data_IF_877730279488
#
_entry.id   IF_877730279488
#
_cell.length_a   1.000
_cell.length_b   1.000
_cell.length_c   1.000
_cell.angle_alpha   90.00
_cell.angle_beta   90.00
_cell.angle_gamma   90.00
#
_symmetry.space_group_name_H-M   'P 1'
#
loop_
_entity.id
_entity.type
_entity.pdbx_description
1 polymer ?
#
# COMPACT_ATOMS: atom_id res chain seq x y z
N UNK A 1 29.10 24.93 -28.39
CA UNK A 1 28.50 26.22 -28.84
C UNK A 1 26.92 25.19 -28.08
N UNK A 2 26.68 26.12 -27.06
CA UNK A 2 25.52 25.91 -26.32
C UNK A 2 24.35 26.56 -27.01
N UNK A 3 23.39 25.90 -26.99
CA UNK A 3 21.92 26.08 -27.77
C UNK A 3 20.98 25.64 -26.05
N UNK A 4 21.51 27.11 -25.32
CA UNK A 4 20.29 27.32 -24.11
C UNK A 4 18.79 27.67 -25.20
N UNK A 5 18.40 26.73 -25.50
CA UNK A 5 16.96 27.12 -25.52
C UNK A 5 15.93 27.48 -24.21
N UNK A 6 15.95 28.88 -24.43
CA UNK A 6 14.49 29.99 -23.82
C UNK A 6 13.44 29.42 -23.47
N UNK A 7 13.51 27.95 -23.53
CA UNK A 7 11.75 27.44 -23.29
C UNK A 7 11.68 26.29 -22.17
N UNK A 8 12.96 26.19 -21.60
CA UNK A 8 13.19 25.28 -20.25
C UNK A 8 11.93 25.41 -19.29
N UNK A 9 10.97 26.99 -19.06
CA UNK A 9 10.57 27.28 -18.09
C UNK A 9 9.02 27.13 -18.49
N UNK A 10 8.46 26.44 -19.36
CA UNK A 10 7.07 26.40 -19.52
C UNK A 10 7.30 25.21 -20.60
N UNK A 11 6.35 24.30 -20.14
CA UNK A 11 6.17 23.03 -20.63
C UNK A 11 7.34 22.12 -21.95
N UNK A 12 7.46 21.08 -21.35
CA UNK A 12 7.66 19.66 -21.93
C UNK A 12 8.12 18.95 -21.42
N UNK A 13 7.72 18.06 -19.73
CA UNK A 13 8.48 17.06 -19.22
C UNK A 13 8.00 15.39 -20.18
N UNK A 14 9.04 15.51 -20.88
CA UNK A 14 9.26 14.46 -21.32
C UNK A 14 9.35 12.87 -20.84
N UNK A 15 8.38 12.19 -20.00
CA UNK A 15 7.93 11.33 -19.75
C UNK A 15 8.89 10.29 -19.41
N UNK A 16 10.00 10.39 -19.18
CA UNK A 16 11.52 9.39 -19.60
C UNK A 16 11.48 7.62 -18.83
N UNK A 17 10.06 7.22 -18.19
CA UNK A 17 10.40 6.28 -17.89
C UNK A 17 8.96 5.64 -17.99
N UNK A 18 8.64 4.39 -18.44
CA UNK A 18 7.72 3.74 -18.78
C UNK A 18 7.47 2.30 -17.81
N UNK A 19 6.41 1.96 -17.31
CA UNK A 19 6.28 0.27 -17.04
C UNK A 19 5.76 -0.47 -17.98
N UNK A 20 6.30 -1.06 -18.96
CA UNK A 20 5.17 -1.67 -20.01
C UNK A 20 5.26 -3.45 -19.10
N UNK A 21 3.85 -3.22 -19.79
CA UNK A 21 3.22 -4.75 -19.90
C UNK A 21 2.51 -4.85 -20.78
N UNK A 22 3.07 -6.05 -21.36
CA UNK A 22 2.48 -6.97 -22.50
C UNK A 22 1.90 -8.27 -22.23
N UNK A 23 0.00 -8.33 -22.60
CA UNK A 23 -0.86 -9.48 -22.26
C UNK A 23 -1.00 -9.65 -23.35
N UNK A 24 -1.52 -10.93 -23.60
CA UNK A 24 -2.10 -11.85 -24.80
C UNK A 24 -3.44 -12.20 -24.18
N UNK A 25 -4.35 -11.13 -24.81
CA UNK A 25 -5.81 -11.99 -24.75
C UNK A 25 -6.35 -12.82 -25.96
N UNK A 26 -7.11 -13.45 -25.40
CA UNK A 26 -7.58 -14.68 -26.14
C UNK A 26 -9.35 -14.18 -26.87
N UNK A 27 -8.83 -14.71 -28.03
CA UNK A 27 -10.26 -14.08 -29.42
C UNK A 27 -11.65 -14.76 -28.55
N UNK A 28 -12.16 -13.90 -28.01
CA UNK A 28 -14.10 -14.78 -27.85
C UNK A 28 -14.89 -14.81 -28.95
N UNK A 29 -15.36 -16.08 -29.87
CA UNK A 29 -16.20 -15.95 -30.76
C UNK A 29 -17.65 -16.69 -30.19
N UNK A 30 -18.54 -15.69 -30.09
CA UNK A 30 -20.38 -15.88 -29.95
C UNK A 30 -20.49 -14.99 -28.91
N UNK A 31 -21.97 -14.96 -28.37
CA UNK A 31 -22.89 -14.33 -27.74
C UNK A 31 -22.44 -13.31 -26.51
N UNK A 32 -21.73 -12.09 -26.52
CA UNK A 32 -21.46 -11.30 -25.62
C UNK A 32 -21.32 -11.75 -23.74
N UNK A 33 -20.78 -12.56 -23.52
CA UNK A 33 -21.48 -13.52 -22.19
C UNK A 33 -20.20 -12.91 -21.01
N UNK A 34 -19.43 -11.39 -21.41
CA UNK A 34 -18.55 -10.77 -20.48
C UNK A 34 -18.76 -10.94 -19.13
N UNK A 35 -19.72 -11.73 -18.40
CA UNK A 35 -20.04 -12.21 -16.82
C UNK A 35 -18.94 -13.58 -16.92
N UNK A 36 -18.99 -14.44 -17.53
CA UNK A 36 -18.91 -15.61 -17.00
C UNK A 36 -17.22 -16.39 -16.75
N UNK A 37 -16.15 -16.23 -17.49
CA UNK A 37 -15.39 -17.04 -17.25
C UNK A 37 -13.89 -16.64 -18.02
N UNK A 38 -13.59 -16.11 -18.71
CA UNK A 38 -12.15 -15.33 -19.26
C UNK A 38 -11.67 -13.85 -19.06
N UNK A 39 -12.52 -12.73 -18.54
CA UNK A 39 -12.31 -11.97 -17.79
C UNK A 39 -11.63 -12.10 -16.65
N UNK A 40 -11.92 -13.31 -16.21
CA UNK A 40 -11.67 -13.99 -14.44
C UNK A 40 -9.81 -14.01 -14.25
N UNK A 41 -8.94 -14.30 -15.28
CA UNK A 41 -8.00 -14.92 -15.34
C UNK A 41 -6.45 -13.91 -15.65
N UNK A 42 -6.63 -12.98 -16.80
CA UNK A 42 -5.87 -12.18 -16.93
C UNK A 42 -5.92 -10.31 -16.99
N UNK A 43 -7.01 -9.82 -16.79
CA UNK A 43 -7.54 -8.60 -16.64
C UNK A 43 -7.35 -8.50 -15.34
N UNK A 44 -6.44 -9.19 -14.34
CA UNK A 44 -6.79 -8.30 -12.71
C UNK A 44 -5.83 -7.68 -11.95
N UNK A 45 -4.53 -7.61 -12.64
CA UNK A 45 -3.21 -6.82 -11.89
C UNK A 45 -3.71 -5.69 -12.71
N UNK A 46 -4.58 -4.92 -11.68
CA UNK A 46 -4.96 -2.93 -11.98
C UNK A 46 -3.08 -2.46 -12.36
N UNK A 47 -3.50 -1.38 -12.88
CA UNK A 47 -1.92 -0.89 -13.29
C UNK A 47 -1.73 -0.39 -12.03
N UNK A 48 -2.79 0.11 -11.12
CA UNK A 48 -2.46 0.37 -10.02
C UNK A 48 -1.63 -0.73 -8.59
N UNK A 49 -1.86 -1.81 -8.74
CA UNK A 49 -1.36 -2.62 -8.05
C UNK A 49 0.05 -2.72 -8.32
N UNK A 50 0.49 -2.67 -9.14
CA UNK A 50 2.37 -2.54 -9.36
C UNK A 50 3.14 -0.95 -8.80
N UNK A 51 1.75 0.25 -8.86
CA UNK A 51 2.43 1.38 -8.22
C UNK A 51 2.20 0.91 -6.83
N UNK A 52 1.25 0.52 -6.36
CA UNK A 52 1.12 0.43 -4.76
C UNK A 52 2.34 -0.50 -4.35
N UNK A 53 2.88 -1.58 -5.06
CA UNK A 53 3.96 -2.80 -5.09
C UNK A 53 5.34 -1.67 -4.56
N UNK A 54 4.98 -0.47 -5.62
CA UNK A 54 6.38 0.17 -5.58
C UNK A 54 6.30 1.28 -4.36
N UNK A 55 5.02 1.68 -4.02
CA UNK A 55 5.14 2.51 -2.97
C UNK A 55 5.13 1.64 -1.32
N UNK A 56 4.68 0.55 -1.32
CA UNK A 56 5.03 -0.45 -0.91
C UNK A 56 6.56 -0.49 -0.18
N UNK A 57 7.40 -0.92 -1.32
CA UNK A 57 9.17 -1.16 -1.53
C UNK A 57 9.65 -0.27 -0.87
N UNK A 58 9.59 0.83 -1.01
CA UNK A 58 10.80 1.97 -0.95
C UNK A 58 9.09 3.23 -0.82
N UNK A 59 9.30 3.77 -0.03
CA UNK A 59 8.80 5.39 0.36
C UNK A 59 9.25 6.29 -0.63
N UNK A 60 8.41 6.76 -1.48
CA UNK A 60 8.56 8.05 -2.41
C UNK A 60 7.04 8.07 -3.09
N UNK A 61 7.11 8.97 -3.95
CA UNK A 61 5.81 9.74 -4.50
C UNK A 61 6.26 8.73 -6.32
N UNK A 62 4.97 7.75 -6.44
CA UNK A 62 5.01 7.13 -7.52
C UNK A 62 3.38 7.50 -8.26
N UNK A 63 3.27 8.03 -9.17
CA UNK A 63 2.07 7.44 -9.87
C UNK A 63 1.86 7.45 -11.32
N UNK A 64 1.00 6.83 -12.27
CA UNK A 64 0.88 6.72 -13.47
C UNK A 64 0.34 8.22 -13.84
N UNK A 65 1.11 8.83 -14.65
CA UNK A 65 0.95 10.20 -15.69
C UNK A 65 0.30 10.02 -16.12
N UNK A 66 0.10 8.45 -17.55
CA UNK A 66 -0.40 8.39 -18.58
C UNK A 66 -0.65 6.98 -18.48
N UNK A 67 -2.12 6.29 -18.78
CA UNK A 67 -1.89 4.54 -19.35
C UNK A 67 -2.36 4.75 -21.15
N UNK A 68 -1.11 4.15 -21.49
CA UNK A 68 -1.32 3.75 -22.81
C UNK A 68 -1.48 2.53 -23.45
N UNK A 69 -2.31 2.18 -24.00
CA UNK A 69 -3.02 0.58 -24.09
C UNK A 69 -2.67 0.54 -26.17
N UNK A 70 -1.57 -0.53 -26.44
CA UNK A 70 -1.51 -0.43 -28.08
C UNK A 70 -1.83 -1.65 -28.14
N UNK A 71 -2.67 -1.92 -29.64
CA UNK A 71 -2.64 -3.67 -29.65
C UNK A 71 -1.41 -3.84 -30.38
N UNK A 72 -1.35 -5.19 -30.21
CA UNK A 72 0.04 -6.15 -30.92
C UNK A 72 -1.11 -6.83 -32.29
N UNK A 73 -1.65 -7.05 -32.28
CA UNK A 73 -2.13 -7.58 -33.48
C UNK A 73 -2.12 -7.61 -34.72
N UNK A 74 -1.95 -8.02 -35.69
CA UNK A 74 -1.92 -8.22 -37.37
C UNK A 74 -3.05 -7.71 -37.82
N UNK A 75 -4.42 -7.76 -37.15
CA UNK A 75 -5.79 -7.10 -37.39
C UNK A 75 -6.12 -5.62 -37.12
N UNK A 76 -5.33 -5.65 -35.93
CA UNK A 76 -5.86 -4.56 -35.10
C UNK A 76 -4.73 -3.46 -34.76
N UNK A 77 -4.85 -2.31 -35.88
CA UNK A 77 -4.08 -0.67 -35.48
C UNK A 77 -5.11 -0.22 -34.76
N UNK A 78 -4.40 0.36 -33.48
CA UNK A 78 -5.52 0.96 -32.48
C UNK A 78 -4.41 1.53 -31.29
N UNK A 79 -4.28 2.62 -30.85
CA UNK A 79 -3.31 2.96 -29.58
C UNK A 79 -4.61 3.94 -28.42
N UNK A 80 -4.57 3.03 -27.70
CA UNK A 80 -5.76 4.20 -27.00
C UNK A 80 -4.67 4.83 -25.39
N UNK A 81 -4.39 6.11 -25.69
CA UNK A 81 -4.27 6.93 -24.65
C UNK A 81 -5.42 7.61 -23.30
N UNK A 82 -4.99 7.13 -22.06
CA UNK A 82 -5.84 8.16 -21.10
C UNK A 82 -4.67 8.63 -20.15
N UNK A 83 -4.77 10.48 -20.71
CA UNK A 83 -3.85 11.35 -19.60
C UNK A 83 -4.93 11.44 -18.25
N UNK A 84 -3.90 10.75 -16.99
CA UNK A 84 -4.10 11.37 -15.92
C UNK A 84 -3.94 12.47 -15.34
N UNK A 85 -4.67 13.13 -14.27
CA UNK A 85 -4.40 14.52 -13.97
C UNK A 85 -3.01 14.38 -12.99
N UNK A 86 -2.03 15.11 -13.84
CA UNK A 86 -0.57 15.07 -12.94
C UNK A 86 -0.73 15.59 -11.43
N UNK A 87 -0.45 14.78 -10.38
CA UNK A 87 -0.42 15.61 -8.80
C UNK A 87 0.78 17.00 -9.09
N UNK A 88 0.02 17.77 -9.28
CA UNK A 88 1.20 18.88 -8.63
C UNK A 88 1.42 18.59 -7.24
N UNK A 89 2.33 19.25 -6.86
CA UNK A 89 3.11 19.23 -5.34
C UNK A 89 3.44 18.22 -4.45
N UNK A 90 3.72 17.42 -5.02
CA UNK A 90 4.39 15.89 -4.86
C UNK A 90 5.79 16.13 -4.80
N UNK A 91 6.55 16.57 -3.20
CA UNK A 91 7.92 16.76 -3.53
C UNK A 91 9.13 15.11 -3.13
N UNK A 92 8.77 14.38 -3.80
CA UNK A 92 10.03 13.47 -3.07
C UNK A 92 9.52 12.63 -4.91
N UNK A 93 11.21 12.29 -5.08
CA UNK A 93 11.86 11.77 -6.32
C UNK A 93 11.97 10.18 -6.06
N UNK A 94 11.47 9.33 -6.98
CA UNK A 94 11.40 7.59 -6.68
C UNK A 94 12.69 7.21 -7.33
N UNK A 95 13.81 6.83 -6.89
CA UNK A 95 15.38 6.37 -7.41
C UNK A 95 14.83 5.11 -7.58
N UNK A 96 15.27 4.22 -7.75
CA UNK A 96 16.40 2.67 -7.77
C UNK A 96 17.10 2.35 -8.27
N UNK A 97 17.90 2.04 -7.47
CA UNK A 97 19.38 1.29 -7.92
C UNK A 97 19.11 0.15 -8.52
N UNK A 98 20.06 -0.43 -9.27
CA UNK A 98 20.12 -1.77 -9.88
C UNK A 98 19.53 -2.74 -8.48
N UNK A 99 20.12 -3.29 -7.88
CA UNK A 99 20.34 -4.03 -6.38
C UNK A 99 18.84 -3.87 -5.99
N UNK A 100 18.25 -2.84 -5.73
CA UNK A 100 17.15 -2.36 -5.13
C UNK A 100 15.47 -2.57 -6.08
N UNK A 101 15.95 -3.32 -7.78
CA UNK A 101 14.54 -3.57 -8.58
C UNK A 101 15.25 -4.93 -8.78
N UNK A 102 15.84 -5.77 -8.57
CA UNK A 102 15.89 -6.95 -8.19
C UNK A 102 15.52 -7.57 -7.04
N UNK A 103 15.76 -6.51 -5.85
CA UNK A 103 14.81 -7.07 -4.79
C UNK A 103 13.49 -6.60 -4.65
N UNK A 104 12.92 -5.75 -5.22
CA UNK A 104 11.50 -5.35 -5.72
C UNK A 104 11.14 -6.28 -6.87
N UNK A 105 11.32 -6.85 -7.55
CA UNK A 105 11.34 -8.31 -8.36
C UNK A 105 11.19 -9.61 -7.94
N UNK A 106 11.79 -9.50 -6.43
CA UNK A 106 11.06 -10.84 -5.89
C UNK A 106 9.73 -10.54 -5.18
N UNK A 107 9.80 -9.06 -4.60
CA UNK A 107 8.58 -8.35 -3.86
C UNK A 107 6.96 -9.26 -4.79
N UNK A 108 7.47 -8.16 -6.05
CA UNK A 108 6.76 -8.30 -7.34
C UNK A 108 6.26 -9.34 -7.55
N UNK A 109 6.87 -10.28 -8.11
CA UNK A 109 6.54 -11.55 -8.01
C UNK A 109 5.69 -12.66 -6.69
N UNK A 110 6.23 -12.44 -5.43
CA UNK A 110 4.93 -12.81 -4.56
C UNK A 110 3.62 -11.84 -4.84
N UNK A 111 3.77 -10.58 -5.23
CA UNK A 111 2.59 -10.28 -4.96
C UNK A 111 1.46 -10.62 -6.19
N UNK A 112 2.16 -10.71 -7.70
CA UNK A 112 2.32 -11.22 -8.86
C UNK A 112 1.48 -12.56 -8.61
N UNK A 113 2.12 -13.33 -7.97
CA UNK A 113 1.53 -15.03 -7.67
C UNK A 113 0.09 -14.89 -7.00
N UNK A 114 -0.18 -14.43 -6.19
CA UNK A 114 -1.08 -14.02 -5.18
C UNK A 114 -2.57 -13.49 -5.72
N UNK A 115 -1.75 -12.07 -6.66
CA UNK A 115 -3.22 -11.31 -7.34
C UNK A 115 -3.88 -12.07 -8.38
N UNK A 116 -4.94 -11.93 -8.53
CA UNK A 116 -6.32 -11.48 -7.63
C UNK A 116 -7.27 -12.67 -6.91
N UNK A 117 -6.71 -13.93 -7.53
CA UNK A 117 -8.25 -14.84 -6.88
C UNK A 117 -7.62 -15.49 -5.23
N UNK A 118 -6.34 -15.15 -5.19
CA UNK A 118 -5.89 -16.11 -4.23
C UNK A 118 -5.17 -14.31 -2.83
N UNK A 119 -5.96 -13.19 -3.00
CA UNK A 119 -5.74 -12.14 -2.20
C UNK A 119 -7.25 -12.21 -1.29
N UNK A 120 -6.74 -12.40 0.03
CA UNK A 120 -7.93 -11.37 1.07
C UNK A 120 -8.66 -10.75 1.45
N UNK A 121 -9.31 -9.99 1.32
CA UNK A 121 -9.93 -8.72 0.93
C UNK A 121 -9.44 -8.01 1.67
N UNK A 122 -9.22 -8.05 3.18
CA UNK A 122 -8.55 -7.44 4.08
C UNK A 122 -7.41 -6.73 3.89
N UNK A 123 -6.26 -7.46 2.83
CA UNK A 123 -5.30 -7.31 2.49
C UNK A 123 -5.29 -6.11 1.51
N UNK A 124 -5.94 -6.43 0.23
CA UNK A 124 -5.95 -5.99 -0.85
C UNK A 124 -6.38 -4.07 -0.36
N UNK A 125 -7.77 -3.98 0.43
CA UNK A 125 -7.75 -2.75 1.19
C UNK A 125 -6.82 -1.98 1.64
N UNK A 126 -5.89 -2.76 2.80
CA UNK A 126 -4.72 -2.77 3.58
C UNK A 126 -3.83 -2.00 2.48
N UNK A 127 -3.81 -2.79 1.53
CA UNK A 127 -2.52 -1.89 0.70
C UNK A 127 -3.23 -0.71 -0.19
N UNK A 128 -3.83 -1.16 -0.27
CA UNK A 128 -4.88 0.31 -1.46
C UNK A 128 -4.48 1.60 -0.66
N UNK A 129 -5.24 1.35 0.95
CA UNK A 129 -5.20 2.58 1.88
C UNK A 129 -4.01 2.87 1.86
N UNK A 130 -2.78 2.24 1.92
CA UNK A 130 -1.12 2.26 2.38
C UNK A 130 -0.79 3.08 1.14
N UNK A 131 -1.25 2.64 0.11
CA UNK A 131 -0.69 3.50 -1.47
C UNK A 131 -1.75 4.90 -1.18
N UNK A 132 -2.62 4.98 -1.26
CA UNK A 132 -3.53 6.00 -1.21
C UNK A 132 -2.63 7.61 -0.04
N UNK A 133 -2.75 6.67 1.04
CA UNK A 133 -2.24 7.82 1.86
C UNK A 133 -0.13 8.20 1.54
N UNK A 134 0.13 7.51 0.22
CA UNK A 134 1.40 8.15 0.21
C UNK A 134 1.25 9.37 -1.04
N UNK A 135 -0.05 9.50 -1.17
CA UNK A 135 -0.34 10.22 -2.60
C UNK A 135 -1.26 11.56 -2.22
N UNK A 136 -1.83 11.40 -0.75
CA UNK A 136 -2.48 12.83 0.31
C UNK A 136 -1.37 13.72 0.18
N UNK A 137 -2.45 15.18 -0.22
CA UNK A 137 -1.74 15.88 0.15
C UNK A 137 -1.49 16.53 1.44
N UNK A 138 -2.23 15.95 2.27
CA UNK A 138 -2.43 16.85 4.00
C UNK A 138 -1.71 15.66 4.78
N UNK A 139 -1.25 15.57 5.51
CA UNK A 139 -0.77 14.97 6.33
C UNK A 139 -1.55 13.53 7.35
N UNK A 140 -2.63 14.81 7.97
CA UNK A 140 -3.85 14.31 8.42
C UNK A 140 -4.88 12.86 7.45
N UNK A 141 -4.99 13.43 6.49
CA UNK A 141 -5.41 11.81 5.74
C UNK A 141 -4.15 10.96 5.26
N UNK A 142 -3.03 11.71 4.99
CA UNK A 142 -2.07 10.65 5.29
C UNK A 142 -2.03 9.45 6.26
N UNK A 143 -2.23 10.22 7.54
CA UNK A 143 -2.30 9.19 8.85
C UNK A 143 -3.37 8.39 9.19
N UNK A 144 -4.68 8.88 8.19
CA UNK A 144 -5.72 8.46 8.57
C UNK A 144 -6.25 7.40 7.74
N UNK A 145 -5.74 7.12 6.24
CA UNK A 145 -5.31 6.28 5.48
C UNK A 145 -4.38 5.24 5.70
N UNK A 146 -3.56 5.25 6.50
CA UNK A 146 -1.96 4.33 6.81
C UNK A 146 -2.95 3.48 8.08
N UNK A 147 -4.01 4.41 8.95
CA UNK A 147 -4.49 3.99 10.05
C UNK A 147 -5.94 2.80 9.28
N UNK A 148 -6.58 3.37 8.60
CA UNK A 148 -7.34 2.24 8.09
C UNK A 148 -6.70 1.38 7.40
N UNK A 149 -5.54 1.31 7.17
CA UNK A 149 -4.90 0.05 6.78
C UNK A 149 -4.06 -0.81 8.07
N UNK A 150 -3.81 -0.26 9.08
CA UNK A 150 -3.91 -0.87 10.13
C UNK A 150 -5.63 -1.99 10.71
N UNK A 151 -6.45 -1.00 10.72
CA UNK A 151 -7.47 -1.57 10.80
C UNK A 151 -8.24 -2.92 10.10
N UNK A 152 -7.63 -2.25 8.67
CA UNK A 152 -7.82 -4.08 7.56
C UNK A 152 -7.43 -4.84 8.14
N UNK A 153 -6.04 -5.21 8.37
CA UNK A 153 -5.22 -6.15 8.89
C UNK A 153 -5.20 -6.46 10.06
N UNK A 154 -5.40 -5.64 11.17
CA UNK A 154 -5.41 -6.17 12.36
C UNK A 154 -6.99 -6.30 13.26
N UNK A 155 -7.82 -5.88 12.57
CA UNK A 155 -8.97 -6.10 13.20
C UNK A 155 -10.16 -6.31 12.30
N UNK A 156 -9.54 -6.95 11.14
CA UNK A 156 -10.44 -7.93 10.10
C UNK A 156 -11.39 -8.77 10.61
N UNK A 157 -11.18 -9.42 11.80
CA UNK A 157 -11.71 -10.50 12.75
C UNK A 157 -12.17 -9.77 13.97
N UNK A 158 -13.00 -10.02 14.71
CA UNK A 158 -13.40 -9.65 15.72
C UNK A 158 -14.84 -8.36 15.62
N UNK A 159 -15.87 -8.32 17.11
CA UNK A 159 -16.67 -7.27 17.24
C UNK A 159 -16.52 -5.92 17.38
N UNK A 160 -17.65 -5.21 17.61
CA UNK A 160 -17.36 -3.84 17.19
C UNK A 160 -17.06 -3.30 18.28
N UNK A 161 -17.06 -3.42 19.67
CA UNK A 161 -16.60 -1.82 20.74
C UNK A 161 -15.45 -1.29 20.45
N UNK A 162 -15.75 0.19 20.25
CA UNK A 162 -14.52 0.69 20.28
C UNK A 162 -13.80 0.84 21.40
N UNK A 163 -13.36 0.44 22.57
CA UNK A 163 -12.02 0.58 23.77
C UNK A 163 -11.80 -1.44 23.14
N UNK A 164 -12.37 -2.05 22.50
CA UNK A 164 -11.86 -3.43 22.67
C UNK A 164 -11.03 -3.39 21.35
N UNK A 165 -11.42 -2.41 19.85
CA UNK A 165 -10.56 -2.13 19.08
C UNK A 165 -9.50 -1.74 19.05
N UNK A 166 -9.19 -0.39 19.92
CA UNK A 166 -7.88 0.09 20.32
C UNK A 166 -7.16 -1.07 20.78
N UNK A 167 -7.43 -1.64 21.72
CA UNK A 167 -6.55 -2.62 22.62
C UNK A 167 -6.23 -3.48 21.80
N UNK A 168 -7.26 -4.34 20.92
CA UNK A 168 -6.83 -5.16 20.03
C UNK A 168 -5.89 -4.82 19.25
N UNK A 169 -5.98 -3.76 17.96
CA UNK A 169 -5.10 -3.43 17.13
C UNK A 169 -3.45 -2.91 17.66
N UNK A 170 -3.34 -2.09 18.82
CA UNK A 170 -2.34 -2.16 19.33
C UNK A 170 -1.47 -3.40 20.29
N UNK A 171 -2.31 -4.51 20.48
CA UNK A 171 -1.73 -5.52 21.03
C UNK A 171 -1.35 -6.59 20.13
N UNK A 172 -2.18 -6.58 18.77
CA UNK A 172 -2.00 -7.64 18.07
C UNK A 172 -0.80 -7.12 16.99
N UNK A 173 -0.62 -5.67 16.49
CA UNK A 173 0.17 -5.02 16.08
C UNK A 173 1.43 -5.27 16.30
N UNK A 174 1.56 -5.18 18.15
CA UNK A 174 3.10 -5.20 19.10
C UNK A 174 3.73 -6.60 18.84
N UNK A 175 2.74 -7.49 18.87
CA UNK A 175 2.72 -9.26 18.87
C UNK A 175 3.42 -9.87 17.52
N UNK A 176 2.78 -9.51 16.27
CA UNK A 176 2.64 -9.63 14.94
C UNK A 176 4.17 -8.88 14.54
N UNK A 177 4.24 -7.87 14.87
CA UNK A 177 6.16 -7.32 14.40
C UNK A 177 7.50 -7.69 15.29
N UNK A 178 6.89 -7.53 16.57
CA UNK A 178 7.88 -7.96 17.62
C UNK A 178 7.95 -9.17 19.02
N UNK A 179 9.39 -9.88 18.94
CA UNK A 179 9.14 -10.65 19.88
C UNK A 179 9.98 -10.19 21.08
N UNK A 180 10.39 -9.36 21.39
CA UNK A 180 11.08 -8.95 22.55
C UNK A 180 9.92 -7.80 23.33
N UNK A 181 9.90 -8.47 24.63
CA UNK A 181 8.87 -7.64 25.29
C UNK A 181 8.66 -5.85 25.53
N UNK A 182 10.03 -5.19 25.84
CA UNK A 182 10.21 -4.27 25.74
C UNK A 182 9.83 -3.89 23.61
N UNK A 183 10.20 -3.82 23.39
CA UNK A 183 9.79 -3.95 21.78
C UNK A 183 8.00 -4.18 21.66
N UNK A 184 7.79 -5.08 22.06
CA UNK A 184 5.93 -5.00 21.81
C UNK A 184 5.55 -4.38 22.75
N UNK A 185 5.93 -3.86 23.86
CA UNK A 185 5.58 -2.72 24.92
C UNK A 185 5.57 -1.30 23.80
N UNK A 186 6.80 -0.96 23.43
CA UNK A 186 6.98 -0.02 22.39
C UNK A 186 5.66 0.09 21.58
N UNK A 187 5.53 -0.49 20.97
CA UNK A 187 4.46 -0.52 19.59
C UNK A 187 2.84 -0.73 19.88
N UNK A 188 3.05 -1.55 21.30
CA UNK A 188 1.70 -1.40 21.92
C UNK A 188 1.18 -0.15 22.34
N UNK A 189 1.91 1.03 22.85
CA UNK A 189 1.60 2.26 23.75
C UNK A 189 1.54 3.21 22.34
N UNK A 190 2.57 3.03 21.32
CA UNK A 190 2.78 3.85 20.27
C UNK A 190 1.36 3.90 19.51
N UNK A 191 0.73 2.34 18.89
CA UNK A 191 -0.81 2.24 18.43
C UNK A 191 -1.64 2.14 19.32
N UNK A 192 -1.82 2.27 20.28
CA UNK A 192 -2.98 2.84 21.66
C UNK A 192 -2.93 4.39 20.96
N UNK A 193 -1.48 4.98 21.17
CA UNK A 193 -2.09 6.41 20.86
C UNK A 193 -2.61 6.60 19.39
N UNK A 194 -2.07 6.03 18.41
CA UNK A 194 -2.09 6.56 17.36
C UNK A 194 -3.96 6.07 16.90
N UNK A 195 -4.70 5.44 17.66
CA UNK A 195 -5.75 4.93 17.53
C UNK A 195 -6.48 6.30 18.02
N UNK A 196 -6.43 6.91 18.81
CA UNK A 196 -6.68 8.29 19.69
C UNK A 196 -6.48 9.43 19.16
N UNK A 197 -5.59 9.37 18.22
CA UNK A 197 -5.30 10.21 17.20
C UNK A 197 -5.76 10.65 15.96
N UNK A 198 -5.96 9.02 15.38
CA UNK A 198 -7.25 9.00 14.63
C UNK A 198 -9.10 8.81 14.80
N UNK A 199 -8.89 8.66 15.74
CA UNK A 199 -10.63 9.10 16.19
C UNK A 199 -10.53 10.39 16.36
N UNK A 200 -9.63 11.54 16.53
CA UNK A 200 -9.50 13.19 17.45
C UNK A 200 -9.71 13.26 16.17
N UNK A 201 -9.23 12.82 14.85
CA UNK A 201 -8.71 13.35 13.28
C UNK A 201 -10.26 13.54 12.72
N UNK A 202 -10.81 12.38 12.83
CA UNK A 202 -12.00 11.62 12.44
C UNK A 202 -12.93 12.93 12.73
N UNK A 203 -13.35 12.88 14.08
CA UNK A 203 -14.01 13.79 14.33
C UNK A 203 -14.37 15.47 14.60
N UNK A 204 -12.73 15.40 14.04
CA UNK A 204 -12.49 16.76 13.72
C UNK A 204 -12.24 17.89 15.35
N UNK A 205 -12.06 17.11 16.26
CA UNK A 205 -11.74 17.74 17.98
C UNK A 205 -10.62 18.24 17.98
N UNK A 206 -11.44 20.20 17.64
CA UNK A 206 -10.28 21.21 17.84
C UNK A 206 -9.55 21.14 18.92
N UNK A 207 -8.67 20.17 19.55
CA UNK A 207 -8.09 20.17 21.07
C UNK A 207 -6.60 19.66 20.58
N UNK A 208 -6.05 20.02 21.34
CA UNK A 208 -4.29 19.82 20.80
C UNK A 208 -3.81 19.05 20.73
N UNK A 209 -3.83 18.21 19.23
CA UNK A 209 -3.32 17.00 19.47
C UNK A 209 -1.79 16.57 20.04
N UNK A 210 -1.75 15.85 21.12
CA UNK A 210 -0.05 15.37 21.42
C UNK A 210 0.17 13.84 20.81
N UNK A 211 1.28 14.00 19.99
CA UNK A 211 2.04 12.60 19.33
C UNK A 211 2.96 12.09 20.66
N UNK A 212 3.26 10.92 20.77
CA UNK A 212 4.29 9.93 21.61
C UNK A 212 5.09 10.76 21.42
N UNK A 213 6.27 9.97 22.54
CA UNK A 213 7.92 10.50 22.84
C UNK A 213 8.28 10.06 21.56
N UNK A 214 9.58 10.09 21.07
CA UNK A 214 10.79 9.76 20.54
C UNK A 214 11.56 8.46 21.93
N UNK A 215 12.31 7.40 20.99
CA UNK A 215 13.04 7.01 21.70
C UNK A 215 14.26 7.93 22.38
N UNK A 216 14.76 9.01 22.19
CA UNK A 216 15.65 9.78 22.80
C UNK A 216 14.76 10.68 23.54
N UNK A 217 13.37 10.51 24.08
CA UNK A 217 12.47 11.52 25.04
C UNK A 217 12.04 12.45 24.36
N UNK A 218 12.65 13.00 23.38
CA UNK A 218 11.66 14.28 22.81
C UNK A 218 10.41 14.09 21.98
N UNK A 219 9.76 15.30 21.98
CA UNK A 219 8.51 14.65 21.61
C UNK A 219 8.57 14.22 19.77
N UNK A 220 7.96 13.75 19.08
CA UNK A 220 7.62 13.53 18.33
C UNK A 220 6.46 14.23 17.56
N UNK A 221 7.02 14.95 16.18
CA UNK A 221 6.04 15.94 15.77
C UNK A 221 5.48 15.13 14.42
N UNK A 222 4.40 15.88 14.03
CA UNK A 222 3.31 15.15 13.19
C UNK A 222 3.97 14.34 11.80
N UNK A 223 4.90 14.59 11.08
CA UNK A 223 5.53 14.07 10.02
C UNK A 223 6.57 13.10 10.85
N UNK A 224 7.24 12.97 12.19
CA UNK A 224 7.70 12.01 12.61
C UNK A 224 6.84 11.16 13.07
N UNK A 225 5.41 11.25 13.67
CA UNK A 225 4.49 10.13 13.65
C UNK A 225 4.04 9.69 12.64
N UNK A 226 3.50 10.43 11.30
CA UNK A 226 3.36 10.03 9.95
C UNK A 226 4.39 8.80 9.68
N UNK A 227 5.52 8.78 9.56
CA UNK A 227 6.75 8.41 9.03
C UNK A 227 6.78 6.87 9.84
N UNK A 228 6.67 6.71 11.20
CA UNK A 228 7.00 5.97 11.61
C UNK A 228 5.36 5.18 12.13
N UNK A 229 4.18 5.33 12.01
CA UNK A 229 3.20 4.90 11.06
C UNK A 229 3.33 4.15 10.04
N UNK A 230 3.55 4.57 8.84
CA UNK A 230 4.06 4.35 7.58
C UNK A 230 4.92 3.41 7.76
N UNK A 231 6.66 3.60 8.49
CA UNK A 231 7.21 2.31 8.51
C UNK A 231 6.16 0.50 9.39
N UNK A 232 5.99 0.83 10.18
CA UNK A 232 5.27 -0.24 11.01
C UNK A 232 4.06 -1.02 10.18
N UNK A 233 3.31 -0.24 9.29
CA UNK A 233 2.10 -0.32 8.16
C UNK A 233 3.04 -1.21 7.18
N UNK A 234 4.37 -0.64 6.72
CA UNK A 234 5.04 -1.03 5.54
C UNK A 234 5.38 -2.62 5.67
N UNK A 235 6.38 -2.68 7.13
CA UNK A 235 6.56 -4.03 8.02
C UNK A 235 5.35 -4.93 8.00
N UNK A 236 4.04 -4.17 8.34
CA UNK A 236 3.14 -5.46 8.78
C UNK A 236 2.76 -5.83 7.43
N UNK A 237 2.49 -4.99 6.27
CA UNK A 237 1.48 -5.64 4.60
C UNK A 237 2.70 -6.91 3.91
N UNK A 238 3.94 -6.01 4.60
CA UNK A 238 5.08 -7.11 3.68
C UNK A 238 4.75 -8.67 4.86
N UNK A 239 5.23 -9.02 5.99
CA UNK A 239 4.73 -9.68 6.71
C UNK A 239 3.45 -10.47 6.72
N UNK A 240 2.15 -9.96 5.75
CA UNK A 240 1.25 -10.37 5.96
C UNK A 240 1.06 -10.94 4.36
N UNK A 241 2.35 -10.63 3.78
CA UNK A 241 2.25 -11.06 1.69
C UNK A 241 3.06 -12.04 2.11
N UNK A 242 4.71 -12.27 2.98
CA UNK A 242 4.93 -13.44 3.08
C UNK A 242 4.28 -14.65 3.76
N UNK A 243 3.36 -14.65 4.70
CA UNK A 243 2.82 -15.21 5.19
C UNK A 243 1.57 -15.78 4.36
N UNK A 244 1.07 -15.37 3.37
CA UNK A 244 -0.14 -15.32 2.36
C UNK A 244 0.41 -16.19 1.14
N UNK A 245 2.08 -16.04 0.76
CA UNK A 245 2.82 -16.42 -0.18
C UNK A 245 3.30 -18.08 0.71
N UNK A 246 3.54 -18.18 1.53
CA UNK A 246 3.71 -19.36 2.33
C UNK A 246 2.65 -20.21 2.32
N UNK A 247 1.75 -19.96 2.68
CA UNK A 247 0.30 -20.56 2.83
C UNK A 247 0.13 -21.06 2.20
N UNK A 248 0.18 -20.51 0.28
CA UNK A 248 -0.47 -21.20 -0.98
C UNK A 248 -2.21 -20.94 -0.86
N UNK A 249 -2.65 -19.91 -0.07
CA UNK A 249 -3.70 -20.22 0.37
C UNK A 249 -5.19 -18.96 0.56
N UNK A 250 -5.80 -19.38 -0.20
CA UNK A 250 -6.70 -17.59 -1.10
C UNK A 250 -7.34 -17.51 0.19
N UNK A 251 -7.98 -18.41 1.41
CA UNK A 251 -8.37 -18.12 2.63
C UNK A 251 -7.48 -17.73 3.71
N UNK A 252 -6.26 -16.76 3.97
CA UNK A 252 -5.38 -16.90 4.87
C UNK A 252 -6.06 -15.79 5.71
N UNK A 253 -6.58 -16.69 6.80
CA UNK A 253 -7.04 -16.15 7.94
C UNK A 253 -5.93 -15.88 9.23
N UNK A 254 -5.53 -15.11 9.66
CA UNK A 254 -4.46 -14.69 10.48
C UNK A 254 -5.43 -15.25 11.92
N UNK A 255 -4.77 -16.34 12.29
CA UNK A 255 -5.57 -16.46 14.13
C UNK A 255 -4.47 -16.10 14.68
N UNK A 256 -5.16 -14.89 15.47
CA UNK A 256 -4.33 -13.69 16.30
C UNK A 256 -3.92 -14.88 17.63
N UNK A 257 -5.07 -15.89 18.26
CA UNK A 257 -4.56 -16.78 19.26
C UNK A 257 -2.94 -17.70 19.26
N UNK A 258 -2.81 -17.60 17.74
CA UNK A 258 -0.89 -18.37 17.91
C UNK A 258 -0.32 -17.11 18.27
N UNK A 259 -0.63 -15.70 18.32
CA UNK A 259 0.64 -14.82 18.20
C UNK A 259 0.28 -14.82 19.84
N UNK A 260 -0.97 -14.83 20.31
CA UNK A 260 -0.90 -14.07 21.74
C UNK A 260 -0.76 -15.44 23.02
N UNK A 261 -0.40 -16.65 22.44
CA UNK A 261 -0.45 -18.06 23.15
C UNK A 261 0.63 -18.58 22.46
N UNK A 262 2.05 -17.95 21.98
CA UNK A 262 2.96 -18.98 21.40
C UNK A 262 3.02 -20.31 22.56
N UNK A 263 3.38 -21.45 21.76
CA UNK A 263 3.48 -22.35 22.03
C UNK A 263 2.26 -23.78 22.15
N UNK A 264 0.92 -23.45 21.86
CA UNK A 264 -0.04 -24.38 21.97
C UNK A 264 0.22 -25.12 20.59
N UNK A 265 1.10 -26.00 20.42
CA UNK A 265 1.31 -26.37 18.71
C UNK A 265 2.10 -27.74 19.67
#
# INVERSE_FOLDING_TARGET
MSLHNVSDNIADVLYKHAIVRVSKLTKIIGPDNRASKETKNQAHITNNTIISALQLFKFGTVFPVADISRNIGFFSIGSSMSSGYPRFGLRSSYVLSKKEIEEFLILWNKIYTLTPEKIPHFLEVALRRFADGTLRPNLEDQIIDLLISAEAIFLSSGGSDQGELKYRLAHRTALFLESEPKKQKEIFDFMKKAYDIRSKFVHGSGSKISFPKKEDGTNMNMHDFEKRTREIMRRSIFKVYDLAYQCKNTKLNIDWDDYIFPGKG
#
